data_IF_857179765628
#
_entry.id   IF_857179765628
#
_cell.length_a   1.000
_cell.length_b   1.000
_cell.length_c   1.000
_cell.angle_alpha   90.00
_cell.angle_beta   90.00
_cell.angle_gamma   90.00
#
_symmetry.space_group_name_H-M   'P 1'
#
loop_
_entity.id
_entity.type
_entity.pdbx_description
1 polymer ?
#
# COMPACT_ATOMS: atom_id res chain seq x y z
N UNK A 1 -41.08 -82.18 -27.03
CA UNK A 1 -41.74 -80.76 -26.26
C UNK A 1 -41.26 -80.81 -25.48
N UNK A 2 -41.23 -79.35 -24.71
CA UNK A 2 -40.48 -78.37 -23.95
C UNK A 2 -38.97 -78.16 -24.11
N UNK A 3 -38.75 -77.04 -23.91
CA UNK A 3 -37.09 -76.57 -23.82
C UNK A 3 -38.09 -75.29 -22.65
N UNK A 4 -37.16 -75.06 -21.52
CA UNK A 4 -37.62 -74.08 -20.70
C UNK A 4 -36.65 -72.94 -20.56
N UNK A 5 -37.23 -71.55 -20.70
CA UNK A 5 -36.86 -70.52 -21.00
C UNK A 5 -36.27 -69.58 -19.92
N UNK A 6 -35.03 -69.74 -19.58
CA UNK A 6 -34.84 -69.08 -18.32
C UNK A 6 -34.80 -67.24 -18.70
N UNK A 7 -35.17 -66.61 -17.75
CA UNK A 7 -35.30 -65.15 -18.15
C UNK A 7 -34.28 -64.68 -17.11
N UNK A 8 -33.10 -63.82 -17.70
CA UNK A 8 -32.07 -63.21 -17.21
C UNK A 8 -32.28 -61.37 -16.93
N UNK A 9 -32.14 -61.73 -15.54
CA UNK A 9 -32.64 -60.77 -15.14
C UNK A 9 -31.37 -59.60 -15.37
N UNK A 10 -31.50 -58.39 -16.22
CA UNK A 10 -30.42 -57.19 -16.05
C UNK A 10 -30.49 -56.30 -15.00
N UNK A 11 -29.69 -56.12 -14.01
CA UNK A 11 -29.87 -55.18 -13.11
C UNK A 11 -28.62 -54.27 -13.87
N UNK A 12 -29.05 -52.95 -14.42
CA UNK A 12 -28.48 -51.84 -14.76
C UNK A 12 -27.89 -51.07 -13.61
N UNK A 13 -26.48 -51.16 -12.94
CA UNK A 13 -26.14 -50.32 -11.91
C UNK A 13 -25.81 -49.01 -12.98
N UNK A 14 -26.46 -47.93 -12.58
CA UNK A 14 -26.76 -46.28 -12.83
C UNK A 14 -25.61 -45.96 -12.16
N UNK A 15 -24.17 -46.16 -12.18
CA UNK A 15 -23.33 -45.32 -11.45
C UNK A 15 -23.59 -44.25 -11.47
N UNK A 16 -23.69 -43.05 -10.51
CA UNK A 16 -23.74 -41.44 -10.05
C UNK A 16 -22.45 -40.97 -9.89
N UNK A 17 -21.84 -41.29 -11.66
CA UNK A 17 -20.78 -39.83 -11.32
C UNK A 17 -20.91 -38.82 -10.98
N UNK A 18 -20.47 -38.21 -9.38
CA UNK A 18 -20.52 -37.04 -8.97
C UNK A 18 -19.26 -36.68 -9.86
N UNK A 19 -19.41 -35.28 -10.45
CA UNK A 19 -18.43 -34.58 -10.98
C UNK A 19 -18.36 -33.47 -9.59
N UNK A 20 -17.40 -33.68 -9.01
CA UNK A 20 -16.91 -32.62 -7.94
C UNK A 20 -16.30 -31.80 -9.01
N UNK A 21 -17.17 -30.52 -9.45
CA UNK A 21 -16.53 -29.47 -9.79
C UNK A 21 -14.68 -29.10 -8.87
N UNK A 22 -14.25 -29.41 -9.13
CA UNK A 22 -12.64 -29.43 -9.19
C UNK A 22 -12.80 -27.94 -9.03
N UNK A 23 -12.55 -27.01 -7.98
CA UNK A 23 -12.29 -25.79 -7.97
C UNK A 23 -11.28 -25.25 -8.40
N UNK A 24 -11.25 -24.61 -9.07
CA UNK A 24 -9.58 -24.00 -9.90
C UNK A 24 -8.36 -24.14 -9.44
N UNK A 25 -7.46 -24.83 -9.41
CA UNK A 25 -6.15 -24.95 -8.34
C UNK A 25 -5.44 -23.48 -8.39
N UNK A 26 -6.13 -22.46 -8.88
CA UNK A 26 -5.17 -20.97 -8.89
C UNK A 26 -5.79 -19.74 -8.74
N UNK A 27 -5.26 -18.73 -8.02
CA UNK A 27 -5.83 -17.39 -8.15
C UNK A 27 -4.92 -16.66 -9.18
N UNK A 28 -5.07 -15.23 -9.62
CA UNK A 28 -4.58 -14.70 -10.68
C UNK A 28 -4.42 -12.95 -9.96
N UNK A 29 -3.37 -12.53 -9.73
CA UNK A 29 -2.82 -11.79 -8.86
C UNK A 29 -2.23 -10.31 -9.68
N UNK A 30 -2.73 -9.41 -10.30
CA UNK A 30 -1.67 -8.76 -10.79
C UNK A 30 -1.32 -7.34 -9.47
N UNK A 31 -0.28 -7.00 -9.62
CA UNK A 31 0.37 -7.16 -8.88
C UNK A 31 1.33 -5.56 -9.19
N UNK A 32 1.24 -4.64 -7.99
CA UNK A 32 2.07 -2.98 -7.98
C UNK A 32 3.19 -2.89 -7.10
N UNK A 33 3.07 -4.51 -6.16
CA UNK A 33 4.26 -4.39 -5.08
C UNK A 33 5.48 -5.41 -5.33
N UNK A 34 6.52 -4.48 -5.12
CA UNK A 34 7.76 -5.64 -5.22
C UNK A 34 7.36 -7.23 -5.15
N UNK A 35 8.45 -8.27 -6.00
CA UNK A 35 8.27 -9.73 -5.58
C UNK A 35 8.76 -9.72 -3.97
N UNK A 36 9.58 -9.72 -3.95
CA UNK A 36 9.92 -9.70 -2.58
C UNK A 36 9.28 -9.39 -1.23
N UNK A 37 8.47 -8.37 -1.76
CA UNK A 37 7.73 -8.10 -0.02
C UNK A 37 6.09 -8.58 -0.40
N UNK A 38 6.06 -9.79 -1.43
CA UNK A 38 4.61 -10.53 -1.75
C UNK A 38 4.84 -12.21 -1.87
N UNK A 39 5.93 -12.49 -2.64
CA UNK A 39 5.81 -13.81 -2.62
C UNK A 39 5.97 -15.10 -1.50
N UNK A 40 6.67 -14.30 -0.40
CA UNK A 40 6.68 -14.92 0.78
C UNK A 40 5.11 -15.40 1.09
N UNK A 41 4.45 -14.08 1.02
CA UNK A 41 2.71 -14.23 1.52
C UNK A 41 2.27 -15.35 0.45
N UNK A 42 2.20 -15.10 -0.48
CA UNK A 42 1.75 -16.56 -1.78
C UNK A 42 2.07 -17.86 -1.25
N UNK A 43 3.37 -17.78 -0.94
CA UNK A 43 4.24 -19.05 -1.02
C UNK A 43 3.47 -19.65 0.19
N UNK A 44 3.55 -19.08 1.29
CA UNK A 44 2.59 -19.51 2.77
C UNK A 44 1.32 -19.62 2.72
N UNK A 45 0.66 -19.10 1.80
CA UNK A 45 -1.04 -19.24 1.57
C UNK A 45 -1.23 -20.84 0.50
N UNK A 46 -0.42 -20.60 -0.39
CA UNK A 46 -0.13 -21.92 -1.59
C UNK A 46 -0.06 -22.80 -0.47
N UNK A 47 0.93 -23.36 0.59
CA UNK A 47 0.89 -23.88 1.18
C UNK A 47 0.13 -24.13 2.28
N UNK A 48 -0.82 -23.62 2.46
CA UNK A 48 -1.58 -23.50 3.61
C UNK A 48 -3.35 -24.34 2.80
N UNK A 49 -3.59 -23.65 1.94
CA UNK A 49 -4.83 -23.76 1.05
C UNK A 49 -4.53 -24.92 -0.63
N UNK A 50 -3.59 -25.08 -0.49
CA UNK A 50 -3.58 -25.63 -2.09
C UNK A 50 -3.41 -24.82 -3.07
N UNK A 51 -3.96 -23.59 -3.32
CA UNK A 51 -4.04 -22.94 -4.09
C UNK A 51 -2.87 -22.46 -4.50
N UNK A 52 -2.48 -22.31 -5.84
CA UNK A 52 -1.51 -21.89 -6.35
C UNK A 52 -1.62 -20.25 -7.23
N UNK A 53 -1.30 -19.24 -6.47
CA UNK A 53 -0.88 -18.01 -6.86
C UNK A 53 -0.06 -17.82 -8.29
N UNK A 54 -0.49 -17.52 -9.35
CA UNK A 54 -0.02 -16.54 -10.63
C UNK A 54 0.27 -15.40 -10.53
N UNK A 55 1.35 -14.68 -10.40
CA UNK A 55 1.34 -12.95 -10.27
C UNK A 55 1.85 -12.57 -11.54
N UNK A 56 1.38 -11.29 -11.96
CA UNK A 56 1.72 -10.65 -13.23
C UNK A 56 2.37 -9.37 -12.34
N UNK A 57 3.45 -9.01 -12.32
CA UNK A 57 3.97 -7.45 -12.01
C UNK A 57 4.02 -6.72 -13.06
N UNK A 58 3.44 -5.00 -12.28
CA UNK A 58 3.34 -3.80 -13.32
C UNK A 58 3.92 -2.92 -12.32
N UNK A 59 4.23 -1.52 -13.11
CA UNK A 59 5.08 -0.54 -12.47
C UNK A 59 3.68 0.88 -12.51
N UNK A 60 2.93 0.36 -14.09
CA UNK A 60 2.36 1.22 -14.52
C UNK A 60 1.06 1.02 -15.32
N UNK A 61 -0.21 1.52 -15.17
CA UNK A 61 -0.92 1.20 -16.32
C UNK A 61 -2.02 -0.25 -16.32
N UNK A 62 -2.15 -0.95 -15.02
CA UNK A 62 -2.65 -1.75 -14.43
C UNK A 62 -4.64 -1.57 -14.64
N UNK A 63 -4.77 -0.28 -14.67
CA UNK A 63 -6.05 0.05 -14.62
C UNK A 63 -6.77 0.01 -16.16
N UNK A 64 -5.79 0.59 -17.06
CA UNK A 64 -5.76 0.56 -18.83
C UNK A 64 -6.12 -1.09 -19.18
N UNK A 65 -4.97 -1.37 -18.49
CA UNK A 65 -4.70 -3.38 -18.58
C UNK A 65 -6.29 -4.06 -18.71
N UNK A 66 -6.60 -3.79 -17.34
CA UNK A 66 -8.09 -4.30 -16.76
C UNK A 66 -9.12 -3.97 -17.76
N UNK A 67 -9.15 -2.51 -18.16
CA UNK A 67 -9.93 -1.97 -18.45
C UNK A 67 -10.54 -2.30 -20.18
N UNK A 68 -8.81 -2.79 -21.07
CA UNK A 68 -9.12 -3.40 -21.89
C UNK A 68 -9.23 -4.95 -21.73
N UNK A 69 -8.71 -5.44 -20.96
CA UNK A 69 -9.11 -7.19 -21.07
C UNK A 69 -10.93 -7.21 -20.67
N UNK A 70 -11.30 -6.43 -20.03
CA UNK A 70 -12.77 -6.90 -19.98
C UNK A 70 -13.31 -7.91 -19.18
N UNK A 71 -14.13 -8.53 -19.34
CA UNK A 71 -14.53 -9.52 -18.99
C UNK A 71 -14.09 -10.85 -19.48
N UNK A 72 -12.62 -10.86 -20.10
CA UNK A 72 -11.95 -11.29 -20.70
C UNK A 72 -10.53 -11.49 -19.31
N UNK A 73 -10.45 -10.60 -18.52
CA UNK A 73 -9.39 -10.46 -17.80
C UNK A 73 -9.39 -11.51 -16.67
N UNK A 74 -7.69 -12.45 -17.25
CA UNK A 74 -7.73 -13.72 -16.23
C UNK A 74 -6.96 -13.40 -14.60
N UNK A 75 -7.24 -11.74 -13.87
CA UNK A 75 -6.99 -11.23 -12.75
C UNK A 75 -8.28 -11.59 -12.08
N UNK A 76 -7.83 -12.10 -10.97
CA UNK A 76 -8.63 -12.49 -9.90
C UNK A 76 -8.55 -10.88 -8.54
N UNK A 77 -7.38 -11.36 -8.36
CA UNK A 77 -7.04 -9.81 -7.57
C UNK A 77 -6.49 -8.60 -7.86
N UNK A 78 -6.35 -7.74 -7.19
CA UNK A 78 -5.36 -6.05 -7.68
C UNK A 78 -4.93 -6.09 -6.52
N UNK A 79 -3.32 -5.90 -6.10
CA UNK A 79 -2.72 -5.45 -5.36
C UNK A 79 -1.55 -4.44 -5.62
N UNK A 80 -2.03 -3.18 -4.77
CA UNK A 80 -1.37 -1.67 -4.90
C UNK A 80 -0.96 -1.23 -3.77
N UNK A 81 -0.29 -0.17 -4.30
CA UNK A 81 0.88 -0.14 -3.21
C UNK A 81 0.44 1.71 -2.89
N UNK A 82 -1.07 2.51 -3.46
CA UNK A 82 -1.22 3.31 -2.83
C UNK A 82 -3.05 3.74 -2.81
N UNK A 83 -3.50 4.41 -2.26
CA UNK A 83 -4.97 4.25 -2.10
C UNK A 83 -5.37 4.75 -3.23
N UNK A 84 -4.99 5.87 -3.62
CA UNK A 84 -5.29 6.29 -5.41
C UNK A 84 -5.65 5.28 -6.34
N UNK A 85 -4.69 4.67 -6.62
CA UNK A 85 -4.85 3.40 -7.29
C UNK A 85 -6.55 2.57 -6.74
N UNK A 86 -6.48 2.48 -5.68
CA UNK A 86 -7.89 1.53 -5.31
C UNK A 86 -8.89 2.82 -6.02
N UNK A 87 -8.97 3.73 -5.71
CA UNK A 87 -9.76 4.64 -6.25
C UNK A 87 -9.73 4.53 -7.36
N UNK A 88 -9.12 4.41 -8.35
CA UNK A 88 -8.79 4.56 -9.61
C UNK A 88 -9.56 3.32 -10.53
N UNK A 89 -9.19 2.54 -9.72
CA UNK A 89 -9.63 0.85 -10.19
C UNK A 89 -11.24 0.74 -9.91
N UNK A 90 -11.96 1.66 -8.53
CA UNK A 90 -13.54 1.57 -8.00
C UNK A 90 -14.16 2.41 -9.23
N UNK A 91 -13.59 3.69 -9.63
CA UNK A 91 -14.46 4.47 -10.32
C UNK A 91 -14.05 4.76 -11.53
N UNK A 92 -13.35 3.67 -12.08
CA UNK A 92 -13.16 2.87 -13.47
C UNK A 92 -13.96 1.45 -13.49
N UNK A 93 -14.96 1.29 -12.79
CA UNK A 93 -15.65 0.40 -12.18
C UNK A 93 -15.24 -1.13 -12.49
N UNK A 94 -14.10 -1.89 -12.34
CA UNK A 94 -12.87 -2.49 -12.36
C UNK A 94 -12.98 -3.27 -11.53
N UNK A 95 -13.60 -3.02 -10.17
CA UNK A 95 -13.47 -3.99 -8.99
C UNK A 95 -14.91 -4.47 -8.65
N UNK A 96 -14.86 -4.96 -7.92
CA UNK A 96 -16.41 -5.81 -7.12
C UNK A 96 -16.13 -5.79 -5.60
N UNK A 97 -17.26 -5.62 -5.09
CA UNK A 97 -17.52 -5.35 -3.65
C UNK A 97 -17.45 -7.06 -3.22
N UNK A 98 -17.02 -7.11 -2.06
CA UNK A 98 -16.82 -8.11 -1.39
C UNK A 98 -16.88 -8.37 -0.06
N UNK A 99 -17.91 -9.52 0.09
CA UNK A 99 -18.64 -9.46 1.65
C UNK A 99 -17.92 -10.44 2.44
N UNK A 100 -17.04 -10.37 3.33
CA UNK A 100 -16.00 -11.11 3.83
C UNK A 100 -16.34 -10.88 5.82
N UNK A 101 -17.07 -11.45 6.56
CA UNK A 101 -16.75 -11.04 7.81
C UNK A 101 -15.35 -11.14 8.26
N UNK A 102 -14.50 -12.02 7.92
CA UNK A 102 -13.22 -12.20 8.20
C UNK A 102 -12.40 -10.67 7.93
N UNK A 103 -12.39 -10.24 6.90
CA UNK A 103 -11.86 -8.60 6.10
C UNK A 103 -12.72 -7.72 6.88
N UNK A 104 -14.03 -7.72 7.42
CA UNK A 104 -14.57 -6.49 8.42
C UNK A 104 -14.39 -6.51 9.62
N UNK A 105 -14.17 -7.68 10.21
CA UNK A 105 -12.86 -7.97 11.56
C UNK A 105 -11.82 -7.62 11.87
N UNK A 106 -10.86 -8.14 10.70
CA UNK A 106 -9.36 -7.91 10.76
C UNK A 106 -9.20 -6.61 10.31
N UNK A 107 -9.94 -5.75 10.05
CA UNK A 107 -8.92 -4.42 8.84
C UNK A 107 -9.85 -3.41 10.11
N UNK A 108 -9.57 -2.34 10.85
CA UNK A 108 -10.17 -0.98 11.49
C UNK A 108 -11.17 -0.23 9.94
N UNK A 109 -12.70 0.16 10.45
CA UNK A 109 -13.15 0.62 9.75
C UNK A 109 -12.66 1.76 8.73
N UNK A 110 -12.12 2.45 9.03
CA UNK A 110 -11.07 3.60 8.52
C UNK A 110 -10.22 2.91 7.27
N UNK A 111 -9.71 2.02 7.37
CA UNK A 111 -8.85 0.94 6.42
C UNK A 111 -9.42 0.17 5.27
N UNK A 112 -11.01 -0.08 5.44
CA UNK A 112 -11.76 -0.50 4.43
C UNK A 112 -12.38 0.55 3.83
N UNK A 113 -12.98 0.21 2.30
CA UNK A 113 -14.28 0.96 1.35
C UNK A 113 -15.14 0.76 2.02
N UNK A 114 -16.47 1.50 2.49
CA UNK A 114 -17.74 1.53 2.78
C UNK A 114 -18.80 0.62 1.99
N UNK A 115 -18.11 0.70 0.22
CA UNK A 115 -19.18 -0.30 -0.36
C UNK A 115 -18.17 -1.44 -0.74
N UNK A 116 -17.42 -1.83 -0.01
CA UNK A 116 -16.54 -3.03 0.32
C UNK A 116 -15.63 -3.43 -1.10
N UNK A 117 -15.76 -2.70 -1.55
CA UNK A 117 -14.86 -2.71 -3.12
C UNK A 117 -12.86 -2.52 -3.47
N UNK A 118 -12.51 -2.26 -1.48
CA UNK A 118 -11.11 -2.29 -1.50
C UNK A 118 -10.91 -2.40 0.05
N UNK A 119 -9.52 -3.22 0.37
CA UNK A 119 -9.38 -3.12 1.63
C UNK A 119 -7.90 -3.18 1.92
N UNK A 120 -7.83 -2.53 3.02
CA UNK A 120 -6.32 -2.16 3.49
C UNK A 120 -5.35 -3.45 3.78
N UNK A 121 -4.24 -3.34 3.58
CA UNK A 121 -3.33 -4.27 3.73
C UNK A 121 -2.32 -3.97 5.06
N UNK A 122 -1.74 -3.42 4.88
CA UNK A 122 -0.67 -2.44 5.93
C UNK A 122 -0.81 -0.98 5.67
N UNK A 123 -0.37 -0.24 6.46
CA UNK A 123 -0.21 1.25 6.76
C UNK A 123 1.51 1.70 6.23
N UNK A 124 1.93 2.85 5.96
CA UNK A 124 2.92 3.45 6.16
C UNK A 124 2.87 4.70 6.28
N UNK A 125 3.72 5.52 7.37
CA UNK A 125 3.40 6.58 7.26
C UNK A 125 5.00 7.53 6.26
N UNK A 126 4.70 8.72 5.97
CA UNK A 126 5.46 9.49 5.78
C UNK A 126 5.73 10.47 6.23
N UNK A 127 6.98 10.38 7.16
CA UNK A 127 8.04 10.68 8.29
C UNK A 127 8.86 11.77 7.39
N UNK A 128 9.03 12.76 8.19
CA UNK A 128 10.42 13.78 8.16
C UNK A 128 11.66 13.12 9.42
N UNK A 129 12.68 13.05 8.25
CA UNK A 129 13.95 12.58 8.76
C UNK A 129 14.56 14.20 8.84
N UNK A 130 15.19 14.08 10.27
CA UNK A 130 15.89 15.33 10.42
C UNK A 130 17.42 14.90 11.01
N UNK A 131 18.19 15.82 10.47
CA UNK A 131 20.16 15.59 10.80
C UNK A 131 20.03 15.59 12.17
N UNK A 132 20.90 14.89 13.17
CA UNK A 132 21.21 14.43 14.66
C UNK A 132 21.61 15.73 15.23
N UNK A 133 22.55 16.57 14.39
CA UNK A 133 23.23 17.54 14.50
C UNK A 133 22.32 18.76 14.65
N UNK A 134 20.92 18.40 14.42
CA UNK A 134 20.03 19.89 14.65
C UNK A 134 19.25 19.28 16.11
N UNK A 135 20.01 18.07 17.27
CA UNK A 135 19.21 17.96 18.13
C UNK A 135 17.48 16.85 17.81
N UNK A 136 16.90 16.79 18.89
CA UNK A 136 15.42 16.33 18.29
C UNK A 136 14.89 17.51 18.62
N UNK A 137 13.74 17.06 17.93
CA UNK A 137 12.92 18.44 17.19
C UNK A 137 11.75 18.06 16.83
N UNK A 138 10.39 18.54 17.39
CA UNK A 138 8.80 17.87 16.75
C UNK A 138 8.97 18.62 15.14
N UNK A 139 7.92 18.09 14.97
CA UNK A 139 7.64 18.53 12.82
C UNK A 139 6.50 18.35 12.48
N UNK A 140 5.93 19.50 12.34
CA UNK A 140 4.94 19.40 11.34
C UNK A 140 4.96 19.48 9.75
N UNK A 141 4.15 18.90 8.45
CA UNK A 141 4.79 19.46 7.53
C UNK A 141 4.50 20.37 7.04
N UNK A 142 3.97 21.36 7.83
CA UNK A 142 4.10 22.98 7.38
C UNK A 142 5.18 23.98 7.90
N UNK A 143 5.85 23.00 8.80
CA UNK A 143 7.20 23.99 9.08
C UNK A 143 7.88 23.77 8.00
N UNK A 144 8.16 22.52 7.11
CA UNK A 144 8.75 22.43 6.03
C UNK A 144 8.85 23.90 4.75
N UNK A 145 8.11 24.80 5.18
CA UNK A 145 7.64 26.32 4.93
C UNK A 145 8.25 26.86 5.29
N UNK A 146 8.97 26.82 6.39
CA UNK A 146 9.17 27.80 7.28
C UNK A 146 10.72 28.34 6.95
N UNK A 147 11.22 29.78 6.64
CA UNK A 147 12.05 30.77 6.37
C UNK A 147 13.36 30.09 6.98
N UNK A 148 13.30 29.34 8.22
CA UNK A 148 14.59 28.92 9.02
C UNK A 148 14.82 27.53 8.28
N UNK A 149 14.00 27.16 7.55
CA UNK A 149 14.82 25.74 6.84
C UNK A 149 14.88 26.30 5.69
N UNK A 150 15.49 27.73 5.07
CA UNK A 150 16.08 27.73 3.59
C UNK A 150 17.27 26.83 3.39
N UNK A 151 16.96 26.78 2.11
CA UNK A 151 18.13 25.55 1.52
C UNK A 151 18.85 24.22 2.34
N UNK A 152 17.63 23.67 3.62
CA UNK A 152 17.61 22.85 4.54
C UNK A 152 17.16 21.62 4.15
N UNK A 153 16.27 21.65 3.38
CA UNK A 153 15.18 20.74 3.09
C UNK A 153 15.87 19.76 1.81
N UNK A 154 15.87 18.63 1.78
CA UNK A 154 16.26 17.61 0.46
C UNK A 154 14.47 16.63 0.68
N UNK A 155 14.15 16.81 -1.02
CA UNK A 155 13.08 15.60 -1.21
C UNK A 155 13.14 14.77 -2.56
N UNK A 156 12.63 13.48 -2.77
CA UNK A 156 12.53 13.63 -4.43
C UNK A 156 11.53 14.53 -5.45
N UNK A 157 11.20 14.01 -6.36
CA UNK A 157 10.16 14.51 -7.08
C UNK A 157 8.90 14.62 -6.39
N UNK A 158 7.98 15.98 -6.70
CA UNK A 158 6.84 16.04 -5.64
C UNK A 158 5.95 15.22 -6.56
N UNK A 159 5.79 14.76 -7.65
CA UNK A 159 5.49 14.10 -8.40
C UNK A 159 5.39 12.26 -8.47
N UNK A 160 6.06 12.33 -7.89
CA UNK A 160 6.50 10.85 -6.68
C UNK A 160 4.98 10.92 -6.27
N UNK A 161 4.01 9.34 -6.51
CA UNK A 161 3.03 9.15 -5.76
C UNK A 161 2.93 9.18 -3.55
N UNK A 162 3.76 9.14 -3.91
CA UNK A 162 4.02 9.25 -2.24
C UNK A 162 4.01 10.77 -2.10
N UNK A 163 5.03 11.52 -2.76
CA UNK A 163 4.51 13.17 -2.13
C UNK A 163 3.14 13.21 -3.14
N UNK A 164 3.02 13.23 -3.69
CA UNK A 164 1.21 13.61 -4.43
C UNK A 164 0.12 12.92 -3.50
N UNK A 165 0.40 11.87 -2.45
CA UNK A 165 -0.88 11.74 -1.68
C UNK A 165 -0.54 12.48 -0.48
N UNK A 166 0.93 12.82 0.05
CA UNK A 166 0.92 14.15 1.19
C UNK A 166 -0.07 15.35 0.62
N UNK A 167 0.71 15.77 -0.67
CA UNK A 167 -0.01 16.82 -1.02
C UNK A 167 -1.41 17.10 -1.05
N UNK A 168 -2.09 16.08 -1.40
CA UNK A 168 -3.73 15.73 -1.51
C UNK A 168 -3.98 15.36 -0.27
N UNK A 169 -2.98 15.45 1.00
CA UNK A 169 -4.15 15.30 2.27
C UNK A 169 -3.74 16.98 2.82
N UNK A 170 -2.41 17.59 2.63
CA UNK A 170 -2.57 18.88 2.68
C UNK A 170 -3.79 19.94 2.32
N UNK A 171 -4.19 19.60 1.01
CA UNK A 171 -5.07 20.03 0.14
C UNK A 171 -6.51 19.34 0.58
N UNK A 172 -6.91 18.31 1.33
CA UNK A 172 -8.15 18.32 2.23
C UNK A 172 -7.97 18.69 3.43
N UNK A 173 -7.11 19.33 3.79
CA UNK A 173 -7.33 19.35 5.39
C UNK A 173 -7.11 21.31 5.48
N UNK A 174 -6.36 22.02 4.18
CA UNK A 174 -6.41 23.36 4.60
C UNK A 174 -6.40 24.01 3.05
N UNK A 175 -7.08 23.46 1.74
CA UNK A 175 -7.03 23.93 0.88
C UNK A 175 -6.25 23.77 -0.97
N UNK A 176 -7.08 24.27 -1.83
CA UNK A 176 -5.48 24.51 -2.68
C UNK A 176 -5.25 25.63 -2.41
N UNK A 177 -5.05 26.89 -2.17
CA UNK A 177 -4.79 28.09 -2.09
C UNK A 177 -4.04 28.12 -1.45
N UNK A 178 -4.08 27.76 0.88
CA UNK A 178 -3.21 27.60 1.28
C UNK A 178 -1.82 26.20 0.81
N UNK A 179 -1.98 25.24 -0.09
CA UNK A 179 -1.10 24.09 -0.35
C UNK A 179 -0.62 24.30 -1.69
N UNK A 180 -0.98 25.40 -2.57
CA UNK A 180 -0.08 25.73 -3.45
C UNK A 180 1.09 27.13 -2.71
N UNK A 181 0.72 28.13 -2.04
CA UNK A 181 1.20 28.83 -1.05
C UNK A 181 2.59 28.08 -0.18
N UNK A 182 2.30 26.91 0.40
CA UNK A 182 2.94 26.19 1.26
C UNK A 182 3.86 25.24 -0.11
N UNK A 183 3.78 24.73 -0.94
CA UNK A 183 4.75 24.32 -1.75
C UNK A 183 5.72 25.06 -2.39
N UNK A 184 5.18 26.52 -2.85
CA UNK A 184 6.14 27.66 -3.15
C UNK A 184 7.16 27.71 -2.16
N UNK A 185 6.67 28.02 -0.57
CA UNK A 185 7.70 28.06 0.47
C UNK A 185 8.63 27.04 0.51
N UNK A 186 7.94 25.87 0.28
CA UNK A 186 8.82 24.30 0.71
C UNK A 186 10.03 24.47 -0.46
N UNK A 187 9.44 24.53 -1.74
CA UNK A 187 10.73 24.91 -3.04
C UNK A 187 11.34 25.98 -2.54
N UNK A 188 11.29 26.48 -2.27
CA UNK A 188 12.23 27.93 -1.76
C UNK A 188 13.13 27.49 -0.94
N UNK A 189 12.78 26.83 0.09
CA UNK A 189 13.51 25.89 0.93
C UNK A 189 14.40 24.98 0.54
N UNK A 190 14.26 24.06 -0.48
CA UNK A 190 14.76 23.07 -1.37
C UNK A 190 16.10 23.50 -1.13
N UNK A 191 17.51 22.60 -0.75
CA UNK A 191 18.75 22.80 -0.71
C UNK A 191 19.14 22.50 -2.19
N UNK A 192 18.50 21.32 -2.90
CA UNK A 192 18.78 21.11 -4.35
C UNK A 192 17.81 20.69 -4.84
N UNK A 193 17.78 20.93 -6.44
CA UNK A 193 16.41 20.07 -7.35
C UNK A 193 15.92 18.68 -6.50
N UNK A 194 14.49 18.92 -6.42
CA UNK A 194 14.30 17.40 -6.25
C UNK A 194 14.78 16.23 -7.26
N UNK A 195 15.19 14.64 -6.42
CA UNK A 195 15.97 14.02 -7.16
C UNK A 195 15.94 12.70 -6.35
N UNK A 196 16.41 11.49 -6.98
CA UNK A 196 16.76 10.19 -5.89
C UNK A 196 15.08 9.73 -5.61
N UNK A 197 15.45 9.08 -4.60
CA UNK A 197 15.11 7.68 -4.05
C UNK A 197 14.79 8.78 -2.36
N UNK A 198 14.00 8.28 -1.67
CA UNK A 198 13.80 8.68 -0.19
C UNK A 198 14.50 8.13 0.95
N UNK A 199 15.55 7.03 0.54
CA UNK A 199 16.69 6.84 0.92
C UNK A 199 18.14 7.68 0.55
N UNK A 200 18.03 7.93 -1.07
CA UNK A 200 18.60 9.16 -1.27
C UNK A 200 18.74 10.69 -0.70
N UNK A 201 17.52 10.95 0.00
CA UNK A 201 18.00 11.93 1.17
C UNK A 201 17.90 11.94 2.33
N UNK A 202 18.08 11.04 2.74
CA UNK A 202 18.90 10.57 4.27
C UNK A 202 20.15 10.02 4.10
N UNK A 203 20.59 9.96 2.60
CA UNK A 203 21.78 10.00 2.15
C UNK A 203 22.75 11.53 2.36
N UNK A 204 21.93 11.99 1.47
CA UNK A 204 21.98 13.38 1.45
C UNK A 204 22.14 14.27 2.70
N UNK A 205 21.68 14.03 4.06
CA UNK A 205 21.34 14.73 5.36
C UNK A 205 22.82 14.00 5.68
N UNK A 206 23.13 12.74 5.74
CA UNK A 206 24.68 12.05 5.99
C UNK A 206 25.77 13.19 5.24
N UNK A 207 25.81 13.41 4.19
CA UNK A 207 26.56 13.62 3.42
C UNK A 207 26.46 15.71 3.43
N UNK A 208 25.56 16.37 4.50
CA UNK A 208 25.51 17.56 5.15
C UNK A 208 24.92 18.37 3.33
N UNK A 209 24.08 17.94 2.82
CA UNK A 209 23.96 18.84 2.00
C UNK A 209 22.14 19.24 2.13
N UNK A 210 21.70 18.91 3.40
CA UNK A 210 20.69 19.29 3.66
C UNK A 210 20.11 18.83 5.16
N UNK A 211 18.98 19.27 6.25
CA UNK A 211 19.50 19.19 7.40
C UNK A 211 18.01 18.23 7.84
N UNK A 212 16.52 18.35 6.86
CA UNK A 212 15.61 17.78 6.90
C UNK A 212 15.01 16.87 5.49
N UNK A 213 14.40 15.92 5.34
CA UNK A 213 13.81 15.65 4.34
C UNK A 213 12.80 14.64 4.79
N UNK A 214 11.95 14.17 3.88
CA UNK A 214 10.43 13.60 3.56
C UNK A 214 11.00 12.18 3.24
N UNK A 215 10.36 11.01 4.13
CA UNK A 215 10.40 9.37 3.28
C UNK A 215 9.57 8.68 4.21
N UNK A 216 8.92 7.80 3.51
CA UNK A 216 8.54 6.61 4.26
C UNK A 216 9.28 5.85 5.24
N UNK A 217 8.82 5.36 6.45
CA UNK A 217 9.18 4.72 7.52
C UNK A 217 10.00 3.70 7.30
N UNK A 218 9.74 2.47 6.57
CA UNK A 218 9.97 1.33 6.00
C UNK A 218 11.43 1.44 5.74
N UNK A 219 11.89 2.88 4.94
CA UNK A 219 13.13 2.96 4.38
C UNK A 219 14.19 2.93 5.65
N UNK A 220 13.93 3.55 6.61
CA UNK A 220 14.66 3.65 7.71
C UNK A 220 15.04 2.26 8.31
N UNK A 221 14.32 1.32 8.88
CA UNK A 221 14.28 -0.40 9.11
C UNK A 221 15.43 -0.55 8.15
N UNK A 222 14.36 -0.73 6.72
CA UNK A 222 15.85 -1.20 5.64
C UNK A 222 17.29 -0.48 5.49
N UNK A 223 16.79 0.55 5.91
CA UNK A 223 18.60 1.28 6.12
C UNK A 223 19.92 0.86 7.33
N UNK A 224 18.56 0.81 8.31
CA UNK A 224 19.67 0.14 9.36
C UNK A 224 20.02 -1.16 9.34
N UNK A 225 19.15 -2.53 8.45
CA UNK A 225 19.61 -3.22 8.23
C UNK A 225 20.70 -3.88 6.99
N UNK A 226 20.83 -2.71 6.20
CA UNK A 226 22.24 -2.57 4.98
C UNK A 226 22.79 -1.99 5.66
N UNK A 227 24.25 -2.80 5.55
CA UNK A 227 25.43 -2.29 5.92
C UNK A 227 26.35 -1.36 5.52
N UNK A 228 25.52 -0.87 4.39
CA UNK A 228 26.43 0.21 3.82
C UNK A 228 25.18 1.43 3.42
N UNK A 229 23.95 1.99 3.98
CA UNK A 229 23.47 2.63 4.50
C UNK A 229 23.19 2.67 5.84
N UNK A 230 23.50 1.80 6.89
CA UNK A 230 23.32 1.84 7.97
C UNK A 230 23.93 3.35 8.84
N UNK A 231 24.93 3.46 7.94
CA UNK A 231 25.58 4.88 8.43
C UNK A 231 25.02 6.25 7.84
N UNK A 232 24.21 6.16 7.02
CA UNK A 232 23.37 7.09 6.63
C UNK A 232 22.19 7.16 7.70
N UNK A 233 21.51 6.62 8.23
CA UNK A 233 20.46 6.14 9.01
C UNK A 233 20.74 6.52 10.56
N UNK A 234 22.13 6.22 10.78
CA UNK A 234 22.54 6.54 12.15
C UNK A 234 23.05 8.08 12.61
N UNK A 235 22.72 8.96 11.33
CA UNK A 235 22.80 10.26 11.67
C UNK A 235 21.38 10.71 11.40
N UNK A 236 20.25 10.06 11.57
CA UNK A 236 19.41 11.08 11.54
C UNK A 236 18.61 10.38 12.47
N UNK A 237 17.28 11.17 12.98
CA UNK A 237 15.77 11.12 13.38
C UNK A 237 14.99 10.84 12.53
N UNK A 238 14.03 9.76 12.70
CA UNK A 238 12.74 9.69 11.98
C UNK A 238 11.55 10.57 13.12
N UNK A 239 11.19 11.10 12.85
CA UNK A 239 10.15 12.32 12.83
C UNK A 239 8.67 12.07 12.34
N UNK A 240 7.99 10.89 13.40
CA UNK A 240 6.13 11.53 12.89
C UNK A 240 5.77 12.78 13.07
N UNK A 241 5.06 13.34 12.27
CA UNK A 241 4.68 14.62 12.03
C UNK A 241 3.42 14.92 12.29
N UNK A 242 3.47 16.30 12.99
CA UNK A 242 1.78 16.87 13.49
C UNK A 242 1.28 15.89 15.11
N UNK A 243 2.12 15.80 15.62
CA UNK A 243 1.52 14.83 16.47
C UNK A 243 1.21 15.69 17.87
N UNK A 244 1.55 17.06 17.27
CA UNK A 244 0.32 18.25 18.60
C UNK A 244 -0.72 18.73 17.74
N UNK A 245 -0.84 18.50 16.93
CA UNK A 245 -2.37 18.20 16.08
C UNK A 245 -3.15 17.67 15.64
N UNK A 246 -3.14 17.16 14.20
CA UNK A 246 -3.95 16.39 13.45
C UNK A 246 -3.02 15.33 13.12
N UNK A 247 -2.51 14.84 13.56
CA UNK A 247 -1.36 13.56 13.28
C UNK A 247 -0.42 13.49 11.99
N UNK A 248 0.06 12.00 11.98
CA UNK A 248 0.80 12.26 10.72
C UNK A 248 0.24 11.40 8.94
N UNK A 249 0.62 12.50 8.41
CA UNK A 249 -0.16 11.56 7.44
C UNK A 249 0.35 10.18 6.99
N UNK A 250 -0.39 8.90 6.76
CA UNK A 250 -0.25 7.33 6.31
C UNK A 250 -0.97 7.60 4.76
N UNK A 251 -0.63 6.19 4.02
CA UNK A 251 -1.00 5.43 3.04
C UNK A 251 -1.01 3.99 3.51
N UNK A 252 -1.25 3.17 2.20
CA UNK A 252 -1.57 2.19 2.38
C UNK A 252 -1.42 1.12 1.40
N UNK A 253 -0.77 -0.07 1.74
CA UNK A 253 -1.15 -0.96 0.41
C UNK A 253 -2.05 -1.69 0.91
N UNK A 254 -2.79 -2.15 -0.03
CA UNK A 254 -4.13 -2.80 -0.37
C UNK A 254 -4.44 -3.43 -1.31
N UNK A 255 -5.76 -3.98 -1.21
CA UNK A 255 -5.93 -5.15 -2.43
C UNK A 255 -7.84 -5.13 -2.74
N UNK A 256 -8.19 -5.30 -3.87
CA UNK A 256 -9.18 -5.41 -4.08
C UNK A 256 -9.70 -6.67 -5.41
N UNK A 257 -10.64 -7.06 -5.12
CA UNK A 257 -11.31 -7.93 -6.23
C UNK A 257 -11.52 -7.67 -7.71
N UNK A 258 -11.19 -8.36 -8.74
CA UNK A 258 -11.11 -7.67 -9.78
C UNK A 258 -12.98 -7.86 -10.55
N UNK A 259 -13.28 -7.23 -11.14
CA UNK A 259 -14.79 -7.02 -11.35
C UNK A 259 -14.86 -8.57 -11.94
N UNK A 260 -14.30 -8.70 -13.10
CA UNK A 260 -14.62 -10.00 -13.54
C UNK A 260 -13.38 -11.62 -13.18
N UNK A 261 -13.46 -11.55 -11.96
CA UNK A 261 -12.81 -12.64 -11.18
C UNK A 261 -12.94 -14.03 -11.81
N UNK A 262 -12.40 -14.61 -12.61
CA UNK A 262 -12.63 -15.85 -12.55
C UNK A 262 -12.51 -17.13 -11.13
N UNK A 263 -12.16 -16.79 -10.99
CA UNK A 263 -11.59 -17.76 -9.67
C UNK A 263 -12.38 -16.57 -8.40
N UNK A 264 -13.14 -16.24 -8.05
CA UNK A 264 -13.52 -15.30 -7.03
C UNK A 264 -13.44 -15.99 -5.64
N UNK A 265 -13.99 -16.93 -5.75
CA UNK A 265 -13.72 -17.65 -4.13
C UNK A 265 -12.03 -17.91 -3.70
N UNK A 266 -11.37 -18.52 -4.43
CA UNK A 266 -10.25 -18.42 -4.04
C UNK A 266 -9.54 -17.20 -4.05
N UNK A 267 -10.14 -16.04 -5.15
CA UNK A 267 -9.34 -14.42 -4.48
C UNK A 267 -9.83 -14.09 -3.50
N UNK A 268 -11.06 -14.38 -2.58
CA UNK A 268 -11.41 -14.08 -1.67
C UNK A 268 -10.84 -14.80 -0.61
N UNK A 269 -10.51 -15.81 0.07
CA UNK A 269 -9.63 -16.89 0.50
C UNK A 269 -8.06 -16.41 0.83
N UNK A 270 -7.53 -15.84 -0.82
CA UNK A 270 -6.33 -15.01 -0.95
C UNK A 270 -6.52 -13.89 0.02
N UNK A 271 -7.47 -13.13 0.03
CA UNK A 271 -7.81 -11.26 0.53
C UNK A 271 -7.81 -11.83 2.15
N UNK A 272 -8.29 -12.81 2.58
CA UNK A 272 -9.12 -13.67 4.45
C UNK A 272 -7.45 -13.77 4.36
N UNK A 273 -6.58 -14.53 3.69
CA UNK A 273 -5.48 -14.90 4.38
C UNK A 273 -4.25 -13.52 4.37
N UNK A 274 -3.91 -12.92 3.35
CA UNK A 274 -3.55 -11.51 3.63
C UNK A 274 -3.74 -10.50 4.83
N UNK A 275 -4.90 -11.14 5.23
CA UNK A 275 -5.42 -10.28 6.58
C UNK A 275 -5.57 -11.36 7.82
N UNK A 276 -4.82 -12.26 7.49
CA UNK A 276 -4.80 -12.91 8.82
C UNK A 276 -3.32 -12.54 10.00
N UNK A 277 -3.40 -13.43 10.84
CA UNK A 277 -2.20 -13.32 12.17
C UNK A 277 -1.25 -13.75 11.42
N UNK A 278 -1.16 -14.36 10.70
CA UNK A 278 0.60 -14.96 10.36
C UNK A 278 0.91 -14.14 8.71
N UNK A 279 0.03 -13.55 8.19
CA UNK A 279 0.64 -12.80 7.30
C UNK A 279 0.84 -11.58 7.81
N UNK A 280 0.45 -10.62 8.71
CA UNK A 280 0.38 -9.63 9.34
C UNK A 280 1.57 -10.00 10.15
N UNK A 281 1.94 -10.63 10.57
CA UNK A 281 2.84 -11.09 11.28
C UNK A 281 4.05 -10.97 10.24
N UNK A 282 3.89 -11.33 9.14
CA UNK A 282 5.15 -11.64 8.34
C UNK A 282 5.52 -10.03 7.41
N UNK A 283 4.10 -9.79 7.30
CA UNK A 283 4.13 -7.74 6.74
C UNK A 283 4.83 -7.42 7.73
N UNK A 284 4.74 -7.37 9.13
CA UNK A 284 5.62 -6.91 10.26
C UNK A 284 7.28 -6.64 10.28
N UNK A 285 7.46 -8.21 10.12
CA UNK A 285 8.78 -8.47 10.37
C UNK A 285 9.31 -8.15 9.32
N UNK A 286 9.02 -8.38 7.84
CA UNK A 286 10.01 -8.32 6.48
C UNK A 286 10.08 -7.27 5.86
N UNK A 287 8.57 -6.81 6.01
CA UNK A 287 8.91 -5.46 5.15
C UNK A 287 9.20 -4.35 6.06
N UNK A 288 8.43 -4.21 7.11
CA UNK A 288 9.03 -3.29 8.33
C UNK A 288 7.45 -1.99 8.30
N UNK A 289 6.29 -2.77 7.52
CA UNK A 289 5.39 -1.67 7.55
C UNK A 289 4.51 -1.73 9.25
N UNK A 290 3.59 -1.25 9.15
CA UNK A 290 2.63 -1.30 9.86
C UNK A 290 1.50 -2.38 9.68
N UNK A 291 1.12 -3.43 10.29
CA UNK A 291 -0.02 -4.68 10.17
C UNK A 291 -1.29 -3.24 10.32
N UNK A 292 -2.07 -3.65 9.33
CA UNK A 292 -3.42 -2.80 9.22
C UNK A 292 -4.64 -3.69 11.12
N UNK A 293 -3.93 -5.28 11.20
CA UNK A 293 -4.32 -5.68 12.15
C UNK A 293 -4.29 -5.79 13.65
N UNK A 294 -4.91 -4.83 14.85
CA UNK A 294 -4.16 -4.20 16.01
C UNK A 294 -3.63 -5.13 16.58
N UNK A 295 -4.16 -6.71 16.54
CA UNK A 295 -3.71 -7.81 17.77
C UNK A 295 -2.02 -8.02 17.17
N UNK A 296 -1.66 -7.11 16.35
CA UNK A 296 -0.31 -8.08 15.61
C UNK A 296 0.38 -6.88 16.04
N UNK A 297 1.71 -7.16 16.79
CA UNK A 297 2.12 -6.18 17.30
C UNK A 297 3.40 -5.70 15.64
N UNK A 298 4.12 -4.70 15.42
CA UNK A 298 4.90 -4.35 14.79
C UNK A 298 7.07 -5.10 15.16
N UNK A 299 7.36 -5.06 13.88
CA UNK A 299 8.67 -5.46 14.70
C UNK A 299 9.22 -5.16 14.90
N UNK A 300 10.17 -5.29 16.29
CA UNK A 300 10.92 -5.01 17.54
C UNK A 300 11.69 -3.38 16.95
N UNK A 301 12.08 -3.18 15.85
CA UNK A 301 13.05 -2.01 15.13
C UNK A 301 11.63 -1.28 15.09
N UNK A 302 10.63 -1.45 14.76
CA UNK A 302 9.63 -0.15 14.38
C UNK A 302 9.13 0.23 15.43
N UNK A 303 9.04 -0.91 16.25
CA UNK A 303 8.33 -0.34 17.59
C UNK A 303 9.16 0.57 18.39
N UNK A 304 11.08 0.59 18.22
CA UNK A 304 12.04 1.27 18.66
C UNK A 304 11.95 2.71 18.07
N UNK A 305 10.90 3.14 17.07
CA UNK A 305 10.71 4.73 16.75
C UNK A 305 9.64 5.45 17.76
N UNK A 306 8.98 4.61 18.58
CA UNK A 306 8.43 5.07 19.23
C UNK A 306 6.70 4.83 18.67
N UNK A 307 5.74 5.69 19.69
CA UNK A 307 4.16 5.54 19.23
C UNK A 307 3.82 6.91 18.53
N UNK A 308 2.86 7.11 17.74
CA UNK A 308 2.28 7.70 17.04
C UNK A 308 0.78 8.57 16.81
N UNK A 309 0.22 9.44 16.46
CA UNK A 309 -1.44 9.33 16.24
C UNK A 309 -1.12 9.77 14.55
N UNK A 310 -2.31 8.93 13.93
CA UNK A 310 -2.34 9.23 12.57
C UNK A 310 -3.20 9.77 12.02
N UNK A 311 -3.23 10.74 10.89
CA UNK A 311 -3.99 12.02 10.59
C UNK A 311 -5.62 11.04 10.46
N UNK A 312 -6.50 11.81 11.09
CA UNK A 312 -7.87 11.35 10.79
C UNK A 312 -8.90 11.23 9.74
N UNK A 313 -8.05 12.33 8.58
CA UNK A 313 -8.79 12.12 7.12
C UNK A 313 -8.54 10.86 6.67
N UNK A 314 -10.02 10.69 6.28
CA UNK A 314 -10.53 9.31 5.30
C UNK A 314 -9.81 9.38 4.02
N UNK A 315 -8.87 7.95 3.91
CA UNK A 315 -8.01 7.98 2.99
C UNK A 315 -8.32 7.93 1.69
N UNK A 316 -9.89 8.01 1.55
CA UNK A 316 -10.45 8.31 0.26
C UNK A 316 -11.19 9.23 0.03
N UNK A 317 -10.98 10.50 0.72
CA UNK A 317 -11.01 11.69 0.82
C UNK A 317 -9.49 12.12 0.34
N UNK A 318 -8.38 11.77 1.12
CA UNK A 318 -6.85 12.46 0.24
C UNK A 318 -7.12 11.66 -0.93
N UNK A 319 -7.67 10.59 -1.64
CA UNK A 319 -7.63 10.10 -3.03
C UNK A 319 -8.38 11.00 -3.67
N UNK A 320 -9.62 11.74 -3.49
CA UNK A 320 -9.98 12.83 -4.11
C UNK A 320 -9.47 13.99 -5.17
N UNK A 321 -8.10 14.51 -4.17
CA UNK A 321 -7.47 15.04 -3.80
C UNK A 321 -6.48 15.33 -5.08
N UNK A 322 -5.80 13.61 -5.31
CA UNK A 322 -4.68 13.63 -6.02
C UNK A 322 -4.42 14.30 -7.18
N UNK A 323 -5.59 14.78 -8.04
CA UNK A 323 -5.28 14.87 -9.49
C UNK A 323 -5.43 16.72 -9.43
N UNK A 324 -5.86 17.38 -8.34
CA UNK A 324 -5.69 18.72 -7.79
C UNK A 324 -4.34 18.86 -7.43
N UNK A 325 -3.83 17.86 -6.21
CA UNK A 325 -2.28 17.48 -6.07
C UNK A 325 -1.17 18.03 -6.81
N UNK A 326 -1.17 16.80 -8.08
CA UNK A 326 -0.80 16.86 -9.15
C UNK A 326 -0.19 18.50 -9.86
N UNK A 327 -2.03 19.23 -10.13
CA UNK A 327 -1.86 20.18 -10.74
C UNK A 327 -1.00 21.18 -10.02
N UNK A 328 -1.46 21.48 -8.47
CA UNK A 328 -0.66 22.32 -7.74
C UNK A 328 1.11 22.23 -7.44
N UNK A 329 1.83 20.98 -7.44
CA UNK A 329 2.83 20.73 -7.78
C UNK A 329 3.32 21.30 -9.07
N UNK A 330 2.47 20.96 -9.90
CA UNK A 330 2.95 21.71 -11.46
C UNK A 330 2.97 23.49 -11.69
N UNK A 331 2.10 23.67 -10.80
CA UNK A 331 1.80 25.32 -11.21
C UNK A 331 2.77 25.58 -9.52
N UNK A 332 2.88 25.39 -8.86
CA UNK A 332 4.28 25.74 -8.19
C UNK A 332 5.70 25.10 -8.75
N UNK A 333 5.82 24.33 -10.22
CA UNK A 333 7.04 24.08 -10.68
C UNK A 333 8.15 23.02 -9.62
N UNK A 334 7.50 22.86 -9.02
CA UNK A 334 8.06 22.26 -7.67
C UNK A 334 9.75 21.40 -7.75
N UNK A 335 9.46 20.82 -9.05
CA UNK A 335 10.82 19.84 -9.56
C UNK A 335 11.37 20.65 -10.38
N UNK A 336 11.43 21.78 -10.35
CA UNK A 336 12.26 22.76 -11.86
C UNK A 336 13.37 23.52 -11.07
#
# INVERSE_FOLDING_TARGET
MLRKAFITMCVSLFCLITFSSSASEMVNVYSYRQPFLVEPLFEQFTKQSGVKVNVVFAKKGMAERLAREGKYSPADILLTTDISRLIELRDKDLVQPVNSSILSHAIPTQYQAQDNTWFALTTRVRNIYSAKRLGRIDLNYEDLADEKYKGRVCTRSGKHPYNVALVASMVSEHGEAYTLNWLKKVKKNLARKPQGSDRGQVQAIHQKLCDISLGNSYYFGKMLNDKKQKVWADEVYINFPNQNNRGAHINISGVAMAKYAPNAKNAQALMEFLVSKPAQELYAKTNMEYPVREDVAVSKLVASWGNYNVDDLALEEIAKHRKTALKLLDQAQFDL
#
